data_IF_318217401777
#
_entry.id   IF_318217401777
#
_cell.length_a   1.000
_cell.length_b   1.000
_cell.length_c   1.000
_cell.angle_alpha   90.00
_cell.angle_beta   90.00
_cell.angle_gamma   90.00
#
_symmetry.space_group_name_H-M   'P 1'
#
loop_
_entity.id
_entity.type
_entity.pdbx_description
1 polymer ?
#
# COMPACT_ATOMS: atom_id res chain seq x y z
N UNK A 1 -33.31 44.36 -17.59
CA UNK A 1 -32.63 45.62 -18.52
C UNK A 1 -31.22 45.81 -17.18
N UNK A 2 -30.48 45.83 -17.90
CA UNK A 2 -29.76 46.66 -18.83
C UNK A 2 -29.34 47.79 -18.42
N UNK A 3 -27.75 48.74 -18.50
CA UNK A 3 -26.96 47.60 -18.98
C UNK A 3 -25.60 48.69 -18.55
N UNK A 4 -24.02 47.65 -18.59
CA UNK A 4 -22.74 48.27 -19.37
C UNK A 4 -22.49 49.48 -19.49
N UNK A 5 -21.05 50.06 -19.83
CA UNK A 5 -20.06 49.39 -18.55
C UNK A 5 -19.04 51.02 -18.29
N UNK A 6 -17.91 50.57 -17.87
CA UNK A 6 -16.28 51.40 -17.86
C UNK A 6 -15.68 50.44 -18.69
N UNK A 7 -14.43 51.29 -19.06
CA UNK A 7 -13.74 51.23 -20.20
C UNK A 7 -11.93 51.32 -19.92
N UNK A 8 -11.54 50.04 -20.00
CA UNK A 8 -9.83 49.86 -20.41
C UNK A 8 -8.59 51.18 -20.07
N UNK A 9 -7.26 50.81 -20.62
CA UNK A 9 -6.21 49.76 -20.34
C UNK A 9 -4.65 49.85 -19.68
N UNK A 10 -4.26 48.91 -19.51
CA UNK A 10 -2.99 47.86 -20.37
C UNK A 10 -1.64 47.89 -19.34
N UNK A 11 -0.70 47.51 -19.62
CA UNK A 11 -0.68 46.27 -20.57
C UNK A 11 0.00 45.04 -20.55
N UNK A 12 0.62 44.28 -20.59
CA UNK A 12 1.27 43.04 -20.82
C UNK A 12 2.56 43.15 -22.13
N UNK A 13 3.47 42.94 -22.20
CA UNK A 13 4.47 41.56 -21.73
C UNK A 13 5.34 40.89 -21.24
N UNK A 14 6.11 39.58 -21.12
CA UNK A 14 7.18 39.16 -21.39
C UNK A 14 7.73 38.43 -20.54
N UNK A 15 7.38 36.76 -20.70
CA UNK A 15 8.37 36.51 -21.81
C UNK A 15 9.92 35.80 -21.16
N UNK A 16 10.06 34.76 -21.48
CA UNK A 16 11.42 34.04 -21.27
C UNK A 16 12.30 34.03 -22.08
N UNK A 17 13.59 33.28 -21.92
CA UNK A 17 14.07 31.96 -22.27
C UNK A 17 15.23 31.29 -21.45
N UNK A 18 15.22 30.24 -21.60
CA UNK A 18 16.62 29.61 -20.56
C UNK A 18 17.80 29.07 -22.64
N UNK A 19 18.44 28.30 -22.43
CA UNK A 19 20.19 28.38 -21.74
C UNK A 19 21.29 28.23 -22.71
N UNK A 20 22.48 28.86 -22.54
CA UNK A 20 23.35 28.98 -23.02
C UNK A 20 24.87 28.43 -22.71
N UNK A 21 25.33 27.42 -23.04
CA UNK A 21 26.87 27.02 -23.09
C UNK A 21 28.01 27.62 -24.18
N UNK A 22 29.19 28.01 -23.46
CA UNK A 22 29.98 28.31 -24.74
C UNK A 22 31.06 27.21 -24.36
N UNK A 23 32.04 26.50 -25.50
CA UNK A 23 32.72 25.56 -25.57
C UNK A 23 34.23 26.59 -26.23
N UNK A 24 35.55 26.52 -26.04
CA UNK A 24 36.56 26.83 -27.03
C UNK A 24 37.72 25.40 -26.05
N UNK A 25 38.43 24.57 -26.96
CA UNK A 25 39.28 24.88 -28.15
C UNK A 25 40.77 25.12 -27.91
N UNK A 26 41.76 24.71 -28.09
CA UNK A 26 42.53 23.74 -29.05
C UNK A 26 43.95 23.12 -29.07
N UNK A 27 44.06 22.38 -29.89
CA UNK A 27 45.61 21.68 -29.31
C UNK A 27 46.84 22.46 -30.50
N UNK A 28 47.94 22.04 -30.98
CA UNK A 28 48.88 20.66 -30.45
C UNK A 28 50.85 21.11 -30.70
N UNK A 29 51.07 20.55 -31.06
CA UNK A 29 52.57 20.10 -31.52
C UNK A 29 54.01 20.66 -31.23
N UNK A 30 54.81 20.05 -31.21
CA UNK A 30 56.06 18.67 -31.69
C UNK A 30 57.77 18.77 -31.09
N UNK A 31 57.61 17.32 -31.66
CA UNK A 31 59.10 17.04 -31.52
C UNK A 31 60.52 16.87 -30.64
N UNK A 32 61.56 16.20 -30.80
CA UNK A 32 61.96 14.95 -31.09
C UNK A 32 62.78 14.38 -29.78
N UNK A 33 62.93 13.07 -30.33
CA UNK A 33 63.82 12.02 -29.80
C UNK A 33 65.22 12.25 -29.77
N UNK A 34 66.35 11.41 -28.94
CA UNK A 34 66.27 10.13 -28.86
C UNK A 34 66.46 9.61 -27.57
N UNK A 35 67.64 8.31 -26.83
CA UNK A 35 67.47 6.89 -27.62
C UNK A 35 67.47 5.55 -26.69
N UNK A 36 68.39 4.87 -26.76
CA UNK A 36 68.73 3.34 -25.59
C UNK A 36 68.88 3.86 -24.60
N UNK A 37 68.85 2.48 -23.99
CA UNK A 37 68.73 0.79 -23.98
C UNK A 37 67.73 0.46 -22.76
N UNK A 38 67.67 -1.31 -23.67
CA UNK A 38 67.75 -2.38 -22.37
C UNK A 38 65.40 -2.65 -22.14
N UNK A 39 65.50 -3.81 -22.67
CA UNK A 39 64.21 -4.39 -22.25
C UNK A 39 64.17 -4.99 -21.13
N UNK A 40 63.47 -5.75 -20.46
CA UNK A 40 62.37 -6.16 -20.69
C UNK A 40 61.40 -6.49 -18.99
N UNK A 41 60.22 -5.61 -19.13
CA UNK A 41 58.82 -6.74 -18.30
C UNK A 41 57.38 -6.13 -18.48
N UNK A 42 56.44 -6.81 -19.24
CA UNK A 42 55.26 -6.68 -19.01
C UNK A 42 54.62 -6.98 -17.85
N UNK A 43 53.79 -5.96 -17.44
CA UNK A 43 52.45 -6.17 -16.63
C UNK A 43 51.00 -6.77 -17.42
N UNK A 44 50.63 -7.80 -17.35
CA UNK A 44 49.20 -8.16 -17.74
C UNK A 44 48.30 -6.72 -17.47
N UNK A 45 47.33 -6.57 -18.09
CA UNK A 45 46.00 -5.48 -17.69
C UNK A 45 45.16 -6.35 -17.14
N UNK A 46 44.84 -5.81 -15.44
CA UNK A 46 44.06 -6.60 -14.71
C UNK A 46 42.85 -5.90 -15.33
N UNK A 47 42.18 -6.85 -15.07
CA UNK A 47 40.48 -7.34 -15.80
C UNK A 47 39.75 -6.65 -14.34
N UNK A 48 39.10 -5.44 -14.29
CA UNK A 48 38.12 -5.58 -13.02
C UNK A 48 36.77 -6.04 -13.30
N UNK A 49 36.58 -6.55 -12.33
CA UNK A 49 35.17 -6.98 -12.08
C UNK A 49 34.25 -6.45 -12.65
N UNK A 50 33.31 -6.54 -13.71
CA UNK A 50 32.26 -5.50 -13.84
C UNK A 50 31.39 -6.30 -12.72
N UNK A 51 31.16 -5.16 -12.09
CA UNK A 51 29.93 -5.35 -10.81
C UNK A 51 28.51 -5.37 -11.28
N UNK A 52 28.27 -7.04 -11.67
CA UNK A 52 27.03 -6.67 -12.15
C UNK A 52 26.05 -6.15 -11.50
N UNK A 53 24.72 -5.09 -12.16
CA UNK A 53 23.84 -4.57 -11.99
C UNK A 53 22.78 -4.71 -11.12
N UNK A 54 23.01 -4.68 -9.58
CA UNK A 54 21.82 -5.43 -8.86
C UNK A 54 20.93 -4.66 -9.51
N UNK A 55 20.45 -5.83 -9.74
CA UNK A 55 18.97 -6.29 -10.63
C UNK A 55 18.24 -6.19 -9.53
N UNK A 56 17.15 -5.11 -9.50
CA UNK A 56 15.94 -4.09 -7.97
C UNK A 56 15.47 -5.56 -8.65
N UNK A 57 14.80 -6.11 -7.52
CA UNK A 57 13.74 -7.77 -7.75
C UNK A 57 12.33 -7.18 -7.87
N UNK A 58 12.23 -7.11 -8.88
CA UNK A 58 10.59 -6.67 -9.61
C UNK A 58 10.13 -7.14 -8.41
N UNK A 59 9.24 -6.48 -7.60
CA UNK A 59 8.00 -7.22 -6.86
C UNK A 59 6.83 -8.54 -6.99
N UNK A 60 7.13 -8.89 -8.39
CA UNK A 60 6.18 -9.49 -9.15
C UNK A 60 5.46 -10.81 -8.37
N UNK A 61 3.64 -10.21 -7.95
CA UNK A 61 3.15 -11.17 -6.84
C UNK A 61 3.33 -12.11 -7.79
N UNK A 62 3.43 -13.42 -7.34
CA UNK A 62 3.42 -14.99 -7.92
C UNK A 62 2.27 -15.07 -7.11
N UNK A 63 1.71 -16.44 -7.45
CA UNK A 63 0.72 -17.59 -6.91
C UNK A 63 1.40 -18.37 -5.92
N UNK A 64 0.70 -18.16 -4.63
CA UNK A 64 1.60 -19.24 -3.26
C UNK A 64 0.25 -20.25 -2.70
N UNK A 65 1.20 -21.45 -2.60
CA UNK A 65 -0.01 -22.45 -1.35
C UNK A 65 0.28 -21.99 -0.48
N UNK A 66 -0.95 -21.57 0.34
CA UNK A 66 -0.35 -21.56 1.75
C UNK A 66 -1.92 -22.09 2.79
N UNK A 67 -1.51 -22.70 3.84
CA UNK A 67 -2.34 -23.24 4.62
C UNK A 67 -2.60 -22.33 5.57
N UNK A 68 -4.12 -22.16 5.52
CA UNK A 68 -4.92 -21.22 6.77
C UNK A 68 -6.00 -22.04 7.83
N UNK A 69 -5.87 -21.51 9.19
CA UNK A 69 -7.04 -22.56 9.71
C UNK A 69 -8.50 -22.42 9.48
N UNK A 70 -9.09 -24.06 9.78
CA UNK A 70 -10.06 -23.95 9.36
C UNK A 70 -11.44 -22.90 9.46
N UNK A 71 -11.80 -22.13 8.35
CA UNK A 71 -13.13 -21.26 8.71
C UNK A 71 -14.19 -21.82 9.67
N UNK A 72 -14.91 -21.23 10.47
CA UNK A 72 -16.22 -21.52 11.19
C UNK A 72 -17.35 -20.88 10.15
N UNK A 73 -17.65 -21.88 9.62
CA UNK A 73 -18.99 -21.75 8.32
C UNK A 73 -20.44 -22.68 8.69
N UNK A 74 -21.79 -21.29 8.58
CA UNK A 74 -23.33 -22.06 8.27
C UNK A 74 -23.51 -23.40 7.36
N UNK A 75 -24.45 -23.73 7.59
CA UNK A 75 -24.79 -24.76 7.01
C UNK A 75 -24.93 -24.78 5.21
N UNK A 76 -25.29 -23.15 4.64
CA UNK A 76 -24.84 -22.77 3.71
C UNK A 76 -23.46 -22.82 3.28
N UNK A 77 -22.56 -23.13 4.04
CA UNK A 77 -21.12 -23.08 3.73
C UNK A 77 -20.44 -21.63 3.53
N UNK A 78 -21.29 -20.65 4.15
CA UNK A 78 -20.78 -19.37 4.02
C UNK A 78 -19.56 -19.13 5.85
N UNK A 79 -18.97 -18.23 5.48
CA UNK A 79 -18.77 -17.95 6.70
C UNK A 79 -19.53 -17.70 7.75
N UNK A 80 -19.34 -18.25 9.18
CA UNK A 80 -19.80 -17.38 10.19
C UNK A 80 -19.42 -16.19 10.93
N UNK A 81 -20.32 -15.45 10.18
CA UNK A 81 -19.45 -13.27 10.49
C UNK A 81 -20.51 -12.86 11.89
N UNK A 82 -20.11 -12.39 12.82
CA UNK A 82 -18.69 -11.78 12.63
C UNK A 82 -17.57 -12.76 12.79
N UNK A 83 -16.20 -12.40 12.43
CA UNK A 83 -15.59 -13.28 12.52
C UNK A 83 -13.92 -13.15 13.26
N UNK A 84 -13.58 -13.32 13.97
CA UNK A 84 -12.03 -13.22 14.66
C UNK A 84 -11.26 -13.53 13.86
N UNK A 85 -10.16 -12.71 13.10
CA UNK A 85 -8.89 -12.94 12.25
C UNK A 85 -8.02 -12.23 13.10
N UNK A 86 -7.12 -13.46 14.39
CA UNK A 86 -6.59 -12.87 15.20
C UNK A 86 -6.74 -11.38 15.84
N UNK A 87 -6.36 -10.01 15.79
CA UNK A 87 -6.45 -8.66 16.28
C UNK A 87 -7.57 -8.02 15.45
N UNK A 88 -8.32 -8.76 14.34
CA UNK A 88 -9.42 -7.95 13.34
C UNK A 88 -10.52 -8.98 14.03
N UNK A 89 -11.47 -8.26 14.00
CA UNK A 89 -13.13 -8.56 13.97
C UNK A 89 -13.85 -8.30 12.26
N UNK A 90 -14.25 -9.31 11.80
CA UNK A 90 -14.46 -8.97 10.05
C UNK A 90 -16.04 -9.40 10.19
N UNK A 91 -16.72 -8.02 10.37
CA UNK A 91 -18.06 -7.85 10.34
C UNK A 91 -18.67 -8.02 9.07
N UNK A 92 -18.41 -7.62 7.93
CA UNK A 92 -18.89 -8.33 6.53
C UNK A 92 -17.62 -7.78 5.68
N UNK A 93 -17.54 -9.16 4.89
CA UNK A 93 -16.75 -9.24 2.93
C UNK A 93 -16.93 -8.07 1.93
N UNK A 94 -18.39 -7.51 2.20
CA UNK A 94 -18.52 -6.92 1.31
C UNK A 94 -19.06 -7.48 -0.13
N UNK A 95 -19.00 -6.48 -1.24
CA UNK A 95 -19.14 -7.08 -2.79
C UNK A 95 -17.91 -6.59 -3.45
N UNK A 96 -17.98 -7.72 -4.52
CA UNK A 96 -16.30 -7.48 -5.31
C UNK A 96 -17.18 -6.50 -6.53
N UNK A 97 -16.31 -5.30 -6.33
CA UNK A 97 -16.29 -4.39 -7.31
C UNK A 97 -15.72 -4.91 -8.74
N UNK A 98 -16.46 -4.62 -9.88
CA UNK A 98 -15.30 -4.92 -11.07
C UNK A 98 -14.39 -3.93 -11.78
N UNK A 99 -14.65 -2.72 -11.65
CA UNK A 99 -14.39 -1.62 -12.00
C UNK A 99 -13.02 -1.46 -11.44
N UNK A 100 -12.13 -0.34 -12.69
CA UNK A 100 -11.10 -0.13 -11.97
C UNK A 100 -10.35 0.07 -10.61
N UNK A 101 -9.00 -0.16 -10.26
CA UNK A 101 -8.60 0.74 -8.64
C UNK A 101 -9.61 -0.28 -7.65
N UNK A 102 -10.41 -0.77 -7.74
CA UNK A 102 -11.25 -1.77 -6.56
C UNK A 102 -10.35 -3.21 -6.24
N UNK A 103 -9.42 -3.04 -7.01
CA UNK A 103 -8.02 -4.29 -6.94
C UNK A 103 -7.21 -3.66 -7.44
N UNK A 104 -6.13 -4.16 -6.94
CA UNK A 104 -4.34 -4.81 -7.40
C UNK A 104 -3.54 -6.27 -7.21
N UNK A 105 -2.84 -6.59 -7.82
CA UNK A 105 -2.03 -7.67 -7.93
C UNK A 105 -2.18 -8.35 -6.51
N UNK A 106 -2.24 -7.71 -5.58
CA UNK A 106 -2.18 -8.35 -3.84
C UNK A 106 -3.53 -8.46 -3.17
N UNK A 107 -4.29 -7.53 -3.45
CA UNK A 107 -5.59 -6.81 -3.16
C UNK A 107 -6.35 -6.51 -3.99
N UNK A 108 -7.80 -7.29 -3.57
CA UNK A 108 -9.17 -6.74 -3.46
C UNK A 108 -9.66 -6.11 -2.43
N UNK A 109 -10.41 -4.77 -2.89
CA UNK A 109 -11.09 -3.80 -2.10
C UNK A 109 -12.71 -3.95 -2.35
N UNK A 110 -13.38 -5.30 -1.54
CA UNK A 110 -14.86 -4.97 -1.80
C UNK A 110 -15.18 -4.39 -1.42
N UNK A 111 -16.52 -3.56 -2.06
CA UNK A 111 -17.50 -2.43 -0.97
C UNK A 111 -18.49 -3.28 -0.30
N UNK A 112 -18.29 -2.39 0.56
CA UNK A 112 -19.38 -2.83 1.97
C UNK A 112 -18.47 -3.55 2.86
N UNK A 113 -17.44 -4.08 2.53
CA UNK A 113 -16.24 -4.80 3.56
C UNK A 113 -16.13 -3.73 4.60
N UNK A 114 -16.31 -4.58 5.90
CA UNK A 114 -15.95 -4.08 7.30
C UNK A 114 -15.81 -5.29 8.13
N UNK A 115 -14.08 -3.99 9.18
CA UNK A 115 -13.95 -4.85 10.19
C UNK A 115 -13.34 -3.97 11.08
N UNK A 116 -13.27 -4.57 12.63
CA UNK A 116 -12.79 -3.72 13.40
C UNK A 116 -11.54 -4.18 13.83
N UNK A 117 -11.20 -3.54 14.77
CA UNK A 117 -9.51 -3.69 15.52
C UNK A 117 -9.91 -2.64 16.20
N UNK A 118 -8.55 -3.07 17.40
CA UNK A 118 -8.15 -2.72 18.72
C UNK A 118 -6.72 -1.48 18.35
N UNK A 119 -6.79 -0.48 18.59
CA UNK A 119 -5.43 0.36 18.52
C UNK A 119 -5.31 1.71 19.40
N UNK A 120 -4.33 2.41 19.36
CA UNK A 120 -4.15 3.36 20.22
C UNK A 120 -4.79 4.66 19.97
N UNK A 121 -5.59 4.82 21.00
CA UNK A 121 -6.85 6.23 20.93
C UNK A 121 -5.79 7.46 20.11
N UNK A 122 -6.66 8.43 19.41
CA UNK A 122 -5.95 8.98 19.45
C UNK A 122 -6.24 10.99 19.95
N UNK A 123 -7.29 10.76 21.30
CA UNK A 123 -7.51 11.51 22.35
C UNK A 123 -7.07 11.74 23.54
N UNK A 124 -7.15 9.91 23.71
CA UNK A 124 -6.32 9.48 24.99
C UNK A 124 -5.05 8.55 25.09
N UNK A 125 -3.98 8.90 25.89
CA UNK A 125 -2.73 8.54 25.12
C UNK A 125 -2.64 7.22 26.35
N UNK A 126 -3.14 7.06 27.21
CA UNK A 126 -3.37 6.01 28.08
C UNK A 126 -4.51 4.20 27.47
N UNK A 127 -5.05 4.69 26.86
CA UNK A 127 -6.27 3.33 26.21
C UNK A 127 -5.99 3.13 24.60
N UNK A 128 -6.06 1.87 24.53
CA UNK A 128 -7.07 2.19 23.04
C UNK A 128 -8.07 1.62 23.09
N UNK A 129 -8.70 1.61 22.02
CA UNK A 129 -9.88 1.86 21.10
C UNK A 129 -10.50 0.96 20.18
N UNK A 130 -11.76 0.66 20.05
CA UNK A 130 -12.02 -0.41 18.76
C UNK A 130 -12.31 1.21 17.45
N UNK A 131 -11.44 0.79 16.22
CA UNK A 131 -11.77 1.26 14.86
C UNK A 131 -12.44 0.37 14.16
N UNK A 132 -13.32 1.16 13.67
CA UNK A 132 -14.50 0.45 12.69
C UNK A 132 -13.82 1.18 11.21
N UNK A 133 -13.49 0.12 10.40
CA UNK A 133 -13.22 -0.13 8.87
C UNK A 133 -13.97 -0.38 7.91
N UNK A 134 -13.81 0.51 7.32
CA UNK A 134 -15.43 0.23 6.23
C UNK A 134 -14.80 0.55 4.80
N UNK A 135 -14.78 0.00 3.75
CA UNK A 135 -14.37 0.22 2.37
C UNK A 135 -15.43 0.79 1.49
N UNK A 136 -15.67 1.90 1.28
CA UNK A 136 -17.33 2.71 0.72
C UNK A 136 -16.87 2.56 -0.68
N UNK A 137 -17.84 2.54 -1.53
CA UNK A 137 -17.72 2.88 -2.80
C UNK A 137 -17.50 4.56 -3.26
N UNK A 138 -16.53 5.07 -4.12
CA UNK A 138 -15.99 5.98 -4.18
C UNK A 138 -16.23 6.48 -5.91
N UNK A 139 -17.28 6.20 -6.41
CA UNK A 139 -17.09 6.17 -7.48
C UNK A 139 -15.91 5.84 -8.81
N UNK A 140 -14.86 6.42 -8.51
CA UNK A 140 -13.57 5.88 -9.27
C UNK A 140 -12.76 4.98 -8.74
N UNK A 141 -12.82 4.93 -7.38
CA UNK A 141 -11.99 3.82 -6.71
C UNK A 141 -12.35 3.52 -5.43
N UNK A 142 -11.91 2.78 -4.83
CA UNK A 142 -12.37 2.52 -3.29
C UNK A 142 -12.10 3.94 -2.12
N UNK A 143 -13.25 4.31 -1.38
CA UNK A 143 -12.85 5.29 -0.25
C UNK A 143 -12.71 4.21 1.27
N UNK A 144 -11.39 4.64 1.97
CA UNK A 144 -11.88 3.83 3.14
C UNK A 144 -12.06 4.55 3.97
N UNK A 145 -12.69 4.19 5.08
CA UNK A 145 -13.22 4.94 6.33
C UNK A 145 -13.21 4.34 7.68
N UNK A 146 -12.03 4.86 8.28
CA UNK A 146 -12.18 4.51 9.87
C UNK A 146 -13.25 5.33 10.54
N UNK A 147 -13.65 5.27 11.52
CA UNK A 147 -14.26 5.47 12.70
C UNK A 147 -14.03 5.17 14.38
N UNK A 148 -13.12 5.83 14.70
CA UNK A 148 -12.79 5.34 16.10
C UNK A 148 -14.16 5.41 16.94
N UNK A 149 -14.22 4.64 18.34
CA UNK A 149 -15.13 4.46 18.75
C UNK A 149 -15.25 5.29 20.15
N UNK A 150 -14.20 5.91 20.45
CA UNK A 150 -14.14 6.92 21.57
C UNK A 150 -14.33 8.76 20.80
N UNK A 151 -14.34 8.65 19.48
CA UNK A 151 -14.70 9.62 18.21
C UNK A 151 -15.36 9.65 17.50
N UNK A 152 -16.66 9.13 17.52
CA UNK A 152 -17.57 8.27 16.23
C UNK A 152 -18.11 9.64 15.83
N UNK A 153 -18.45 10.82 16.09
CA UNK A 153 -18.70 12.03 15.35
C UNK A 153 -17.51 12.11 14.36
N UNK A 154 -16.08 12.05 14.23
CA UNK A 154 -15.10 12.35 12.88
C UNK A 154 -14.88 10.79 12.48
N UNK A 155 -15.33 10.90 11.67
CA UNK A 155 -14.38 9.59 10.91
C UNK A 155 -13.31 10.16 9.72
N UNK A 156 -12.29 9.24 9.27
CA UNK A 156 -11.60 9.65 8.58
C UNK A 156 -11.84 8.84 7.26
N UNK A 157 -11.44 9.66 6.10
CA UNK A 157 -11.69 9.12 4.85
C UNK A 157 -10.58 9.22 3.88
N UNK A 158 -10.02 8.33 3.46
CA UNK A 158 -8.92 8.70 2.15
C UNK A 158 -9.23 8.02 1.38
N UNK A 159 -8.69 8.20 -0.19
CA UNK A 159 -8.45 6.90 -1.51
C UNK A 159 -7.48 6.24 -0.81
N UNK A 160 -6.80 5.73 -0.43
CA UNK A 160 -6.10 4.43 0.35
C UNK A 160 -5.75 4.05 1.49
N UNK A 161 -6.30 3.06 1.67
CA UNK A 161 -6.17 2.32 3.13
C UNK A 161 -4.43 2.91 3.96
N UNK A 162 -3.60 2.96 3.39
CA UNK A 162 -2.52 3.84 4.36
C UNK A 162 -2.85 5.26 4.19
N UNK A 163 -3.47 6.14 3.67
CA UNK A 163 -3.58 7.00 3.93
C UNK A 163 -4.73 7.37 5.08
N UNK A 164 -5.68 6.98 5.20
CA UNK A 164 -6.60 6.87 6.51
C UNK A 164 -5.99 6.00 7.50
N UNK A 165 -4.95 4.86 7.98
CA UNK A 165 -4.04 4.72 8.73
C UNK A 165 -3.08 5.98 9.10
N UNK A 166 -2.49 6.38 8.15
CA UNK A 166 -1.27 7.19 8.43
C UNK A 166 -1.59 8.29 9.06
N UNK A 167 -3.29 9.00 8.80
CA UNK A 167 -3.71 10.08 9.80
C UNK A 167 -3.84 9.68 11.22
N UNK A 168 -4.02 8.30 11.62
CA UNK A 168 -4.67 7.90 12.58
C UNK A 168 -3.23 7.70 13.60
N UNK A 169 -2.05 7.43 13.06
CA UNK A 169 -0.84 6.54 13.68
C UNK A 169 -0.40 8.20 13.91
N UNK A 170 -0.68 9.03 12.76
CA UNK A 170 -0.11 10.14 13.27
C UNK A 170 -0.50 10.92 14.66
N UNK A 171 -1.94 11.27 14.34
CA UNK A 171 -2.33 11.78 15.79
C UNK A 171 -2.31 11.54 16.86
N UNK A 172 -2.08 9.49 16.63
CA UNK A 172 -1.61 8.64 18.27
C UNK A 172 -0.33 8.92 18.94
N UNK A 173 0.26 9.33 17.68
CA UNK A 173 1.87 9.38 18.50
C UNK A 173 1.97 10.71 18.44
N UNK A 174 1.55 11.89 17.72
CA UNK A 174 1.50 13.28 18.09
C UNK A 174 0.95 13.25 19.98
N UNK A 175 -0.24 12.70 20.23
CA UNK A 175 -0.76 12.79 21.49
C UNK A 175 0.65 11.75 22.89
N UNK A 176 1.00 11.42 22.39
CA UNK A 176 2.33 10.38 23.08
C UNK A 176 3.71 11.19 22.76
N UNK A 177 3.98 12.48 21.84
CA UNK A 177 4.96 12.73 21.98
C UNK A 177 6.05 11.70 21.44
N UNK A 178 5.99 11.00 20.64
CA UNK A 178 6.35 9.94 19.85
C UNK A 178 6.93 10.88 18.41
N UNK A 179 8.50 11.35 18.01
CA UNK A 179 8.97 11.98 16.60
C UNK A 179 8.89 11.13 15.98
N UNK A 180 9.15 9.26 16.09
CA UNK A 180 9.10 8.94 14.81
C UNK A 180 7.98 7.92 14.75
N UNK A 181 7.73 8.06 13.49
CA UNK A 181 6.25 7.19 12.83
C UNK A 181 6.97 5.99 12.07
N UNK A 182 6.41 4.84 12.67
CA UNK A 182 6.93 3.56 11.96
C UNK A 182 5.98 3.48 10.57
N UNK A 183 6.51 2.67 9.37
CA UNK A 183 5.84 2.69 8.40
C UNK A 183 4.71 1.77 8.71
N UNK A 184 3.21 1.99 7.65
CA UNK A 184 2.48 1.22 7.98
C UNK A 184 1.63 1.16 7.19
N UNK A 185 1.72 -0.51 6.54
CA UNK A 185 0.73 -0.99 5.79
C UNK A 185 -0.80 -1.00 5.65
N UNK A 186 -1.55 0.11 5.44
CA UNK A 186 -2.14 0.17 5.41
C UNK A 186 -3.77 -0.89 5.38
N UNK A 187 -3.21 -1.40 4.04
CA UNK A 187 -4.28 -2.61 3.50
C UNK A 187 -3.88 -3.75 5.28
N UNK A 188 -2.69 -3.99 5.27
CA UNK A 188 -2.32 -5.04 6.67
C UNK A 188 -3.38 -4.46 8.25
N UNK A 189 -3.17 -3.21 7.95
CA UNK A 189 -4.45 -2.43 8.94
C UNK A 189 -5.50 -2.37 8.94
N UNK A 190 -6.27 -3.18 7.62
CA UNK A 190 -7.43 -3.14 7.16
C UNK A 190 -8.09 -4.67 7.19
N UNK A 191 -7.53 -5.41 7.58
CA UNK A 191 -7.51 -6.99 7.80
C UNK A 191 -6.64 -7.54 6.62
N UNK A 192 -6.27 -6.61 5.10
CA UNK A 192 -6.62 -7.29 4.04
C UNK A 192 -5.31 -8.13 3.56
N UNK A 193 -4.34 -7.93 4.31
CA UNK A 193 -3.15 -9.03 4.67
C UNK A 193 -3.49 -10.28 5.06
N UNK A 194 -3.93 -10.65 5.97
CA UNK A 194 -4.37 -11.47 6.44
C UNK A 194 -4.99 -12.76 5.44
N UNK A 195 -4.07 -13.81 5.24
CA UNK A 195 -4.36 -15.15 4.51
C UNK A 195 -5.98 -15.35 4.58
N UNK A 196 -6.20 -15.50 5.53
CA UNK A 196 -7.91 -15.97 5.76
C UNK A 196 -8.52 -14.82 5.23
N UNK A 197 -8.88 -13.50 5.65
CA UNK A 197 -9.28 -12.85 5.05
C UNK A 197 -9.17 -13.09 3.56
N UNK A 198 -7.98 -13.02 2.74
CA UNK A 198 -8.22 -12.91 1.67
C UNK A 198 -8.74 -14.32 1.16
N UNK A 199 -8.52 -15.16 1.92
CA UNK A 199 -9.26 -16.85 1.29
C UNK A 199 -10.51 -16.12 1.06
N UNK A 200 -11.37 -15.74 2.14
CA UNK A 200 -12.56 -15.52 2.55
C UNK A 200 -13.27 -14.24 1.30
N UNK A 201 -12.21 -13.13 0.93
CA UNK A 201 -12.78 -12.47 -0.32
C UNK A 201 -12.84 -12.65 -1.29
N UNK A 202 -11.55 -13.78 -1.75
CA UNK A 202 -11.30 -14.85 -2.87
C UNK A 202 -13.12 -15.71 -3.16
N UNK A 203 -13.41 -16.37 -2.36
CA UNK A 203 -14.83 -17.14 -2.16
C UNK A 203 -15.69 -15.86 -2.77
N UNK A 204 -16.08 -14.42 -2.71
CA UNK A 204 -17.14 -13.71 -3.00
C UNK A 204 -16.97 -13.43 -4.60
N UNK A 205 -18.63 -13.66 -5.13
CA UNK A 205 -18.21 -14.05 -6.64
C UNK A 205 -17.97 -12.77 -7.43
N UNK A 206 -17.05 -13.09 -8.36
CA UNK A 206 -16.43 -12.39 -9.47
C UNK A 206 -15.57 -11.93 -8.78
N UNK A 207 -14.72 -12.66 -8.19
CA UNK A 207 -13.47 -12.14 -7.43
C UNK A 207 -12.40 -12.88 -8.51
N UNK A 208 -12.76 -13.99 -9.01
CA UNK A 208 -12.66 -14.89 -10.47
C UNK A 208 -12.45 -14.24 -11.65
N UNK A 209 -12.90 -13.45 -11.91
CA UNK A 209 -12.83 -12.05 -12.74
C UNK A 209 -11.84 -11.06 -13.15
N UNK A 210 -11.18 -11.19 -11.88
CA UNK A 210 -10.41 -10.03 -11.58
C UNK A 210 -8.89 -10.43 -12.26
N UNK A 211 -8.66 -9.80 -13.54
CA UNK A 211 -8.00 -9.70 -14.26
C UNK A 211 -5.97 -9.64 -13.83
N UNK A 212 -6.51 -8.37 -12.93
CA UNK A 212 -4.73 -7.91 -12.28
C UNK A 212 -4.75 -8.64 -11.17
N UNK A 213 -5.83 -9.17 -10.46
CA UNK A 213 -5.69 -9.95 -9.13
C UNK A 213 -4.46 -11.08 -9.22
N UNK A 214 -3.30 -11.48 -8.24
CA UNK A 214 -2.77 -12.74 -8.22
C UNK A 214 -3.50 -13.44 -7.55
N UNK A 215 -4.46 -14.36 -8.30
CA UNK A 215 -5.01 -15.96 -7.44
C UNK A 215 -3.65 -16.25 -6.56
N UNK A 216 -3.92 -16.57 -5.49
CA UNK A 216 -3.60 -17.40 -4.52
C UNK A 216 -4.33 -18.92 -4.04
N UNK A 217 -3.39 -19.72 -3.89
CA UNK A 217 -4.33 -20.82 -3.14
C UNK A 217 -4.31 -21.15 -1.83
N UNK A 218 -5.16 -21.06 -1.12
CA UNK A 218 -5.37 -21.82 0.01
C UNK A 218 -5.95 -22.73 0.44
N UNK A 219 -5.44 -23.41 1.97
CA UNK A 219 -5.75 -24.94 1.89
C UNK A 219 -6.17 -24.48 3.80
N UNK A 220 -7.63 -24.68 3.88
CA UNK A 220 -8.14 -25.17 5.37
C UNK A 220 -7.72 -26.07 5.97
N UNK A 221 -7.52 -25.93 7.14
CA UNK A 221 -6.91 -27.28 8.01
C UNK A 221 -5.64 -28.07 7.70
N UNK A 222 -4.85 -27.64 6.50
CA UNK A 222 -3.45 -28.02 6.47
C UNK A 222 -2.85 -27.69 7.41
N UNK A 223 -1.00 -28.24 7.18
CA UNK A 223 -0.29 -28.24 8.25
C UNK A 223 0.25 -26.81 8.40
N UNK A 224 -0.52 -25.99 9.77
CA UNK A 224 -0.50 -24.62 10.02
C UNK A 224 1.39 -24.23 10.68
N UNK A 225 2.59 -23.26 9.93
CA UNK A 225 3.48 -23.45 10.40
C UNK A 225 3.04 -22.11 11.86
N UNK A 226 3.78 -21.86 12.38
CA UNK A 226 3.89 -21.09 13.87
C UNK A 226 3.41 -19.94 13.78
N UNK A 227 2.77 -19.45 12.78
CA UNK A 227 1.84 -17.95 12.45
C UNK A 227 1.49 -17.66 11.74
N UNK A 228 -0.03 -18.47 12.13
CA UNK A 228 -1.44 -18.20 12.18
C UNK A 228 -1.82 -17.36 12.72
N UNK A 229 -2.94 -16.49 12.43
CA UNK A 229 -4.05 -16.16 13.49
C UNK A 229 -5.11 -17.19 14.13
N UNK A 230 -5.94 -16.72 15.03
CA UNK A 230 -6.28 -17.87 15.62
C UNK A 230 -7.93 -17.46 14.23
N UNK A 231 -8.45 -18.08 13.79
CA UNK A 231 -9.69 -17.95 13.71
C UNK A 231 -10.91 -18.51 14.32
N UNK A 232 -12.01 -17.72 14.88
CA UNK A 232 -13.22 -18.20 15.93
C UNK A 232 -14.11 -17.16 15.35
N UNK A 233 -15.48 -17.65 15.52
CA UNK A 233 -16.63 -17.09 15.60
C UNK A 233 -16.43 -16.22 16.62
N UNK A 234 -16.82 -14.59 16.60
CA UNK A 234 -16.31 -13.70 17.69
C UNK A 234 -18.06 -13.93 18.61
N UNK A 235 -17.83 -13.28 20.03
CA UNK A 235 -18.84 -13.39 20.69
C UNK A 235 -19.31 -11.78 20.36
N UNK A 236 -20.75 -11.63 21.37
CA UNK A 236 -21.70 -10.54 20.92
C UNK A 236 -21.40 -9.70 21.42
N UNK A 237 -20.57 -9.84 22.23
CA UNK A 237 -19.88 -8.37 23.41
C UNK A 237 -18.69 -7.62 23.19
N UNK A 238 -18.24 -8.28 21.50
CA UNK A 238 -17.11 -7.69 21.20
C UNK A 238 -17.16 -6.83 19.87
N UNK A 239 -18.51 -6.51 19.55
CA UNK A 239 -18.68 -5.76 18.07
C UNK A 239 -18.72 -4.32 18.90
#
# INVERSE_FOLDING_TARGET
MAAIPGVIPGPYPGAAPAPSTPSQSAQPQNDPQPQTQNQPKSPEPQRQPQGKPKRLKAHTITTKNVSIPVVPRDKNGKPMLPLNVGIMTVISLGEVCMREHFHSERYIFPVGYEVTRRYLSTVNPSVEVVYHCTILDGGDGPKFQIVPSDVADKPIIASTATGAWSSIVRQANAIRNRQHSNSVSGPDFFGLGQNTIKHLIQELPNADKLRSYVWQNFVEGGPLGGRHAAVIPALPEEY
#
